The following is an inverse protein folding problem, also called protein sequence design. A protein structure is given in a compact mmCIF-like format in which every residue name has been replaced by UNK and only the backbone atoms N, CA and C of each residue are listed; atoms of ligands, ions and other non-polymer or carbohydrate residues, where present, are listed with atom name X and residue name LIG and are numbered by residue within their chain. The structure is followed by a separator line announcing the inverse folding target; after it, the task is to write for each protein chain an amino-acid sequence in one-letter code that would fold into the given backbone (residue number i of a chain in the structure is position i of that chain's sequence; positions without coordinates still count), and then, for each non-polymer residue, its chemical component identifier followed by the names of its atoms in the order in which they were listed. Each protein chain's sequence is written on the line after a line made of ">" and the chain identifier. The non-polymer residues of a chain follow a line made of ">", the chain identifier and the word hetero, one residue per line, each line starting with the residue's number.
data_IF_055348484153
#
_entry.id   IF_055348484153
#
_cell.length_a   1.000
_cell.length_b   1.000
_cell.length_c   1.000
_cell.angle_alpha   90.00
_cell.angle_beta   90.00
_cell.angle_gamma   90.00
#
_symmetry.space_group_name_H-M   'P 1'
#
loop_
_entity.id
_entity.type
_entity.pdbx_description
1 polymer ?
#
# COMPACT_ATOMS: atom_id res chain seq x y z
N UNK A 1 38.95 23.71 20.51
CA UNK A 1 37.39 23.60 20.47
C UNK A 1 36.56 23.18 21.56
N UNK A 2 36.79 23.64 22.81
CA UNK A 2 35.86 23.16 23.74
C UNK A 2 34.48 23.44 23.77
N UNK A 3 34.02 24.87 22.46
CA UNK A 3 32.65 25.11 22.51
C UNK A 3 31.35 24.47 21.21
N UNK A 4 32.07 23.83 20.73
CA UNK A 4 31.49 23.43 19.53
C UNK A 4 30.37 22.42 20.15
N UNK A 5 29.42 22.91 19.71
CA UNK A 5 28.14 22.46 19.59
C UNK A 5 27.55 21.48 18.85
N UNK A 6 27.38 22.13 17.52
CA UNK A 6 27.53 21.40 16.15
C UNK A 6 28.24 21.37 15.13
N UNK A 7 28.34 20.26 14.62
CA UNK A 7 28.92 19.81 13.18
C UNK A 7 27.97 19.14 12.31
N UNK A 8 28.17 19.72 10.84
CA UNK A 8 27.86 19.28 10.17
C UNK A 8 28.91 19.29 8.79
N UNK A 9 28.45 18.29 8.35
CA UNK A 9 28.94 18.03 6.81
C UNK A 9 28.11 16.68 5.79
N UNK A 10 27.90 18.05 5.26
CA UNK A 10 26.98 17.36 3.48
C UNK A 10 27.29 16.97 2.72
N UNK A 11 27.72 15.56 2.07
CA UNK A 11 27.96 15.42 1.03
C UNK A 11 29.36 15.60 0.58
N UNK A 12 29.93 15.44 1.35
CA UNK A 12 31.70 15.64 1.51
C UNK A 12 32.30 14.35 1.81
N UNK A 13 33.49 13.82 1.08
CA UNK A 13 34.03 12.56 1.45
C UNK A 13 35.20 12.99 1.46
N UNK A 14 35.45 12.89 3.19
CA UNK A 14 36.90 13.01 3.37
C UNK A 14 37.75 11.75 3.30
N UNK A 15 39.08 11.54 2.81
CA UNK A 15 39.51 10.69 2.24
C UNK A 15 40.68 10.72 3.64
N UNK A 16 40.85 10.84 4.99
CA UNK A 16 41.34 11.09 5.74
C UNK A 16 40.43 10.56 7.45
N UNK A 17 40.48 9.72 8.17
CA UNK A 17 39.46 9.40 9.20
C UNK A 17 39.85 10.74 10.23
N UNK A 18 38.85 10.96 10.94
CA UNK A 18 38.62 11.74 12.38
C UNK A 18 39.41 11.40 13.06
N UNK A 19 40.40 11.91 13.77
CA UNK A 19 41.15 11.34 14.90
C UNK A 19 40.71 11.64 16.59
N UNK A 20 39.70 12.99 16.41
CA UNK A 20 39.03 12.91 17.40
C UNK A 20 37.04 14.06 17.06
N UNK A 21 36.65 14.05 17.99
CA UNK A 21 35.46 14.50 17.97
C UNK A 21 35.33 15.31 19.12
N UNK A 22 35.23 16.63 19.88
CA UNK A 22 34.48 17.07 20.70
C UNK A 22 33.59 16.80 21.63
N UNK A 23 34.16 16.14 22.98
CA UNK A 23 32.57 15.99 23.90
C UNK A 23 31.39 17.07 24.10
N UNK A 24 31.48 17.84 23.82
CA UNK A 24 30.64 19.51 24.26
C UNK A 24 29.50 19.29 22.58
N UNK A 25 29.77 18.33 21.88
CA UNK A 25 28.91 18.68 20.66
C UNK A 25 27.54 17.79 21.18
N UNK A 26 26.33 18.33 20.72
CA UNK A 26 25.01 17.81 20.83
C UNK A 26 24.13 17.29 19.28
N UNK A 27 24.73 17.82 18.39
CA UNK A 27 23.99 17.27 17.10
C UNK A 27 25.34 17.15 16.27
N UNK A 28 25.53 16.02 15.60
CA UNK A 28 26.00 16.16 14.74
C UNK A 28 25.88 15.59 13.41
N UNK A 29 25.48 15.93 12.11
CA UNK A 29 25.04 15.79 10.96
C UNK A 29 26.25 15.02 10.17
N UNK A 30 26.60 14.09 9.43
CA UNK A 30 28.09 13.57 8.74
C UNK A 30 27.57 13.10 8.10
N UNK A 31 27.12 12.82 6.86
CA UNK A 31 26.49 11.38 5.51
C UNK A 31 27.73 11.72 5.32
N UNK A 32 28.36 10.40 4.90
CA UNK A 32 29.38 9.57 4.14
C UNK A 32 30.87 9.50 5.24
N UNK A 33 30.18 9.63 6.64
CA UNK A 33 31.45 9.63 7.40
C UNK A 33 32.60 8.70 6.90
N UNK A 34 33.74 8.97 7.03
CA UNK A 34 34.42 8.07 6.51
C UNK A 34 34.98 7.33 7.08
N UNK A 35 34.96 6.99 8.85
CA UNK A 35 35.97 5.74 9.40
C UNK A 35 34.99 4.51 9.57
N UNK A 36 35.46 3.36 10.20
CA UNK A 36 34.58 2.22 10.46
C UNK A 36 33.79 2.52 12.19
N UNK A 37 34.72 3.46 12.52
CA UNK A 37 34.17 3.29 13.73
C UNK A 37 33.91 5.08 14.34
N UNK A 38 33.40 5.55 15.24
CA UNK A 38 33.45 6.98 15.92
C UNK A 38 34.98 6.68 16.98
N UNK A 39 35.74 7.59 16.86
CA UNK A 39 36.58 7.99 17.89
C UNK A 39 36.29 7.21 19.33
N UNK A 40 37.64 6.52 19.90
CA UNK A 40 37.02 5.85 20.90
C UNK A 40 37.66 6.84 21.81
N UNK A 41 37.60 7.75 21.85
CA UNK A 41 37.90 8.91 22.74
C UNK A 41 36.77 10.18 23.00
N UNK A 42 35.75 10.05 21.77
CA UNK A 42 34.44 10.34 21.60
C UNK A 42 33.29 9.97 23.01
N UNK A 43 33.66 10.75 24.19
CA UNK A 43 32.38 10.47 25.11
C UNK A 43 32.10 11.60 25.07
N UNK A 44 30.36 11.80 24.59
CA UNK A 44 29.36 12.51 24.40
C UNK A 44 28.27 12.40 25.59
N UNK A 45 27.99 13.13 26.47
CA UNK A 45 27.10 13.26 27.25
C UNK A 45 25.76 13.54 27.09
N UNK A 46 26.15 14.74 26.16
CA UNK A 46 25.65 16.13 25.92
C UNK A 46 24.91 16.06 24.20
N UNK A 47 25.05 14.52 23.72
CA UNK A 47 24.82 14.21 22.13
C UNK A 47 23.31 13.72 21.76
N UNK A 48 22.03 14.77 21.54
CA UNK A 48 21.23 14.66 21.06
C UNK A 48 21.01 13.80 20.17
N UNK A 49 21.13 14.02 18.98
CA UNK A 49 21.33 13.95 17.90
C UNK A 49 22.14 13.43 17.11
N UNK A 50 22.67 12.38 16.44
CA UNK A 50 23.57 11.36 15.73
C UNK A 50 23.33 11.37 14.22
N UNK A 51 23.14 12.46 13.08
CA UNK A 51 22.74 11.68 11.83
C UNK A 51 24.18 11.24 10.99
N UNK A 52 24.08 10.31 10.73
CA UNK A 52 25.23 9.79 9.62
C UNK A 52 24.89 9.01 8.41
N UNK A 53 23.97 9.00 7.57
CA UNK A 53 23.79 8.47 6.23
C UNK A 53 24.77 8.09 5.71
N UNK A 54 24.69 7.22 4.97
CA UNK A 54 25.90 6.36 3.96
C UNK A 54 27.28 6.54 4.66
N UNK A 55 27.17 6.10 5.88
CA UNK A 55 28.39 6.31 6.55
C UNK A 55 29.74 4.33 6.46
N UNK A 56 30.89 5.07 6.72
CA UNK A 56 31.45 3.67 6.03
C UNK A 56 31.87 2.87 7.25
N UNK A 57 30.51 2.83 8.46
CA UNK A 57 30.68 2.58 9.54
C UNK A 57 30.55 0.77 9.65
N UNK A 58 31.68 0.54 9.90
CA UNK A 58 31.23 -0.72 10.59
C UNK A 58 30.46 -1.72 11.71
N UNK A 59 30.80 -0.65 12.62
CA UNK A 59 30.12 -0.74 13.89
C UNK A 59 29.78 0.53 14.53
N UNK A 60 29.39 1.00 15.34
CA UNK A 60 29.11 2.54 15.89
C UNK A 60 30.69 2.92 16.68
N UNK A 61 30.82 1.86 17.60
CA UNK A 61 31.96 1.92 18.17
C UNK A 61 32.78 0.91 18.99
N UNK A 62 34.21 0.76 18.93
CA UNK A 62 34.78 -0.28 19.42
C UNK A 62 34.55 -1.12 20.59
N UNK A 63 33.68 -0.81 21.31
CA UNK A 63 33.12 -0.81 23.16
C UNK A 63 32.14 -0.60 23.08
N UNK A 64 31.25 -0.30 23.98
CA UNK A 64 30.57 -0.08 25.03
C UNK A 64 30.13 1.21 24.72
N UNK A 65 29.31 2.24 24.57
CA UNK A 65 29.44 3.47 24.54
C UNK A 65 28.15 3.63 25.19
N UNK A 66 28.22 4.98 25.46
CA UNK A 66 27.08 5.47 26.22
C UNK A 66 26.54 7.12 25.93
N UNK A 67 25.60 7.49 25.61
CA UNK A 67 25.21 8.50 25.19
C UNK A 67 23.53 8.72 26.02
N UNK A 68 24.12 9.12 27.18
CA UNK A 68 22.44 9.26 27.91
C UNK A 68 21.18 10.28 27.06
N UNK A 69 21.77 11.09 26.64
CA UNK A 69 20.93 12.46 26.22
C UNK A 69 20.58 12.45 24.80
N UNK A 70 21.09 11.32 24.16
CA UNK A 70 20.58 10.67 22.56
C UNK A 70 19.16 10.56 22.32
N UNK A 71 19.06 11.33 21.36
CA UNK A 71 16.95 11.26 21.21
C UNK A 71 17.06 10.32 19.57
N UNK A 72 18.07 10.96 18.46
CA UNK A 72 17.99 10.46 16.88
C UNK A 72 18.96 10.43 16.82
N UNK A 73 18.98 8.74 16.41
CA UNK A 73 20.43 7.91 15.68
C UNK A 73 19.50 7.39 14.21
N UNK A 74 20.89 8.17 13.34
CA UNK A 74 20.66 7.84 11.60
C UNK A 74 21.39 7.73 11.11
N UNK A 75 21.48 5.76 11.05
CA UNK A 75 22.82 5.78 10.28
C UNK A 75 22.00 4.98 8.61
N UNK A 76 21.46 5.68 8.55
CA UNK A 76 20.47 4.81 7.28
C UNK A 76 21.74 4.83 5.92
N UNK A 77 21.53 3.87 5.26
CA UNK A 77 22.39 3.60 4.04
C UNK A 77 23.79 3.29 4.32
N UNK A 78 24.09 3.23 5.42
CA UNK A 78 25.58 2.61 5.91
C UNK A 78 25.39 1.48 5.76
N UNK A 79 25.80 1.06 4.30
CA UNK A 79 26.27 -0.45 3.89
C UNK A 79 27.34 -1.38 4.40
N UNK A 80 28.44 -1.14 5.30
CA UNK A 80 29.14 -1.22 5.77
C UNK A 80 29.27 -1.86 7.03
N UNK A 81 27.54 -1.58 7.78
CA UNK A 81 27.24 -1.78 9.31
C UNK A 81 26.85 -3.26 9.36
N UNK A 82 27.45 -3.64 10.53
CA UNK A 82 27.42 -5.81 10.28
C UNK A 82 26.38 -5.74 11.51
N UNK A 83 26.60 -4.63 12.82
CA UNK A 83 25.90 -4.82 13.96
C UNK A 83 25.35 -3.44 14.41
N UNK A 84 24.60 -3.74 15.24
CA UNK A 84 23.92 -2.42 15.99
C UNK A 84 24.84 -2.13 17.61
N UNK A 85 24.64 -1.40 18.28
CA UNK A 85 25.41 -1.39 19.46
C UNK A 85 24.62 -1.37 20.41
N UNK A 86 25.31 -1.61 21.68
CA UNK A 86 24.32 -2.37 23.15
C UNK A 86 23.61 -0.82 23.42
N UNK A 87 22.01 -1.00 23.05
CA UNK A 87 21.18 0.47 23.40
C UNK A 87 20.67 0.80 24.70
N UNK A 88 21.37 -0.03 25.86
CA UNK A 88 21.13 0.18 26.88
C UNK A 88 21.86 1.72 27.71
N UNK A 89 22.72 2.16 27.04
CA UNK A 89 23.74 2.86 26.68
C UNK A 89 22.85 4.74 26.29
N UNK A 90 21.32 3.87 25.61
CA UNK A 90 20.63 5.13 24.77
C UNK A 90 19.32 5.35 25.37
N UNK A 91 19.17 5.55 26.78
CA UNK A 91 18.00 5.06 27.68
C UNK A 91 16.53 6.32 27.39
N UNK A 92 17.51 7.41 25.98
CA UNK A 92 16.28 8.71 25.74
C UNK A 92 16.22 8.49 24.20
N UNK A 93 16.42 7.23 23.58
CA UNK A 93 16.54 7.04 22.14
C UNK A 93 14.62 7.59 21.51
N UNK A 94 14.68 8.00 20.83
CA UNK A 94 12.87 8.23 20.50
C UNK A 94 13.07 8.03 18.70
N UNK A 95 14.43 7.78 17.91
CA UNK A 95 14.35 7.53 16.27
C UNK A 95 15.52 6.74 16.66
N UNK A 96 15.44 5.76 16.07
CA UNK A 96 16.76 4.82 15.26
C UNK A 96 15.88 4.21 14.09
N UNK A 97 17.13 5.42 12.85
CA UNK A 97 16.99 5.10 11.45
C UNK A 97 18.45 3.88 10.88
N UNK A 98 17.74 2.73 10.18
CA UNK A 98 18.68 2.00 10.01
C UNK A 98 18.49 1.69 8.48
N UNK A 99 17.68 2.42 7.36
CA UNK A 99 17.12 1.99 6.27
C UNK A 99 18.07 1.71 5.15
N UNK A 100 18.21 0.72 4.37
CA UNK A 100 19.17 0.03 3.44
C UNK A 100 20.40 0.18 4.20
N UNK A 101 20.50 -0.41 5.56
CA UNK A 101 22.10 -0.91 6.20
C UNK A 101 22.10 -2.70 5.67
N UNK A 102 21.76 -2.85 4.17
CA UNK A 102 21.97 -4.44 3.78
C UNK A 102 22.74 -5.13 4.33
N UNK A 103 24.14 -4.81 5.31
CA UNK A 103 24.98 -5.96 5.33
C UNK A 103 24.56 -6.07 7.11
N UNK A 104 23.39 -5.34 7.65
CA UNK A 104 23.25 -5.12 9.17
C UNK A 104 22.66 -6.42 9.25
N UNK A 105 23.50 -7.75 10.13
CA UNK A 105 22.81 -9.23 10.40
C UNK A 105 22.79 -8.56 11.92
N UNK A 106 23.16 -8.74 12.83
CA UNK A 106 22.24 -8.91 14.30
C UNK A 106 22.12 -7.22 15.08
N UNK A 107 20.29 -7.16 14.97
CA UNK A 107 20.00 -6.29 16.23
C UNK A 107 19.99 -6.65 17.58
N UNK A 108 21.33 -5.78 18.02
CA UNK A 108 21.34 -6.42 19.88
C UNK A 108 19.85 -6.19 20.32
N UNK A 109 20.07 -7.16 21.03
CA UNK A 109 18.69 -7.59 21.70
C UNK A 109 18.05 -6.71 22.62
N UNK A 110 18.79 -5.73 23.31
CA UNK A 110 18.66 -4.39 24.16
C UNK A 110 17.81 -3.29 23.46
N UNK A 111 17.11 -3.34 22.20
CA UNK A 111 16.44 -2.35 20.89
C UNK A 111 15.14 -3.04 21.74
N UNK A 112 15.03 -4.05 21.95
CA UNK A 112 13.64 -4.61 22.33
C UNK A 112 13.48 -3.76 23.68
N UNK A 113 13.72 -3.06 24.38
CA UNK A 113 13.19 -2.68 26.08
C UNK A 113 13.38 -1.00 26.00
N UNK A 114 13.47 -0.11 24.39
CA UNK A 114 13.49 1.14 24.63
C UNK A 114 12.24 1.75 25.13
N UNK A 115 11.51 1.95 25.59
CA UNK A 115 10.57 2.33 26.07
C UNK A 115 10.33 3.92 25.89
N UNK A 116 11.22 4.51 25.43
CA UNK A 116 11.15 6.12 24.75
C UNK A 116 11.32 6.04 23.32
N UNK A 117 11.21 4.94 22.52
CA UNK A 117 11.30 5.01 21.22
C UNK A 117 10.28 4.57 20.55
N UNK A 118 10.12 6.15 19.51
CA UNK A 118 8.68 5.83 18.91
C UNK A 118 8.98 4.97 17.47
N UNK A 119 9.72 5.60 16.70
CA UNK A 119 10.34 5.34 15.72
C UNK A 119 11.40 4.12 14.95
N UNK A 120 11.38 2.91 14.88
CA UNK A 120 12.28 1.91 14.42
C UNK A 120 11.64 2.03 12.57
N UNK A 121 13.23 2.20 12.02
CA UNK A 121 12.94 1.99 10.77
C UNK A 121 14.57 1.08 10.26
N UNK A 122 13.70 -0.11 9.81
CA UNK A 122 14.91 -0.78 9.58
C UNK A 122 14.77 -1.51 8.00
N UNK A 123 13.99 -0.76 7.21
CA UNK A 123 13.52 -0.93 5.67
C UNK A 123 14.87 -1.30 5.04
N UNK A 124 14.63 -2.34 4.11
CA UNK A 124 15.64 -2.64 3.03
C UNK A 124 16.81 -2.85 3.89
N UNK A 125 17.07 -3.64 5.31
CA UNK A 125 18.60 -4.40 5.73
C UNK A 125 18.04 -5.74 5.43
N UNK A 126 18.34 -6.09 4.54
CA UNK A 126 18.51 -7.50 3.69
C UNK A 126 19.28 -8.45 4.32
N UNK A 127 20.28 -8.36 4.65
CA UNK A 127 21.01 -9.69 5.94
C UNK A 127 20.70 -9.74 7.51
N UNK A 128 19.50 -9.15 7.66
CA UNK A 128 18.60 -9.30 9.08
C UNK A 128 18.41 -10.88 9.59
N UNK A 129 19.17 -11.33 10.40
CA UNK A 129 18.78 -13.02 10.74
C UNK A 129 18.47 -13.63 11.67
N UNK A 130 17.79 -12.44 12.76
CA UNK A 130 17.21 -12.68 13.83
C UNK A 130 16.16 -10.84 14.10
N UNK A 131 15.55 -10.98 14.68
CA UNK A 131 15.04 -9.77 15.62
C UNK A 131 14.93 -10.64 17.37
N UNK A 132 15.02 -9.44 18.28
CA UNK A 132 14.13 -9.98 19.78
C UNK A 132 13.33 -11.19 19.53
N UNK A 133 12.89 -11.77 20.52
CA UNK A 133 12.00 -12.76 20.52
C UNK A 133 10.73 -11.66 20.87
N UNK A 134 11.12 -11.07 21.75
CA UNK A 134 9.40 -9.88 21.91
C UNK A 134 10.05 -8.49 22.39
N UNK A 135 9.33 -7.75 21.99
CA UNK A 135 9.34 -6.11 22.02
C UNK A 135 8.49 -5.45 23.01
N UNK A 136 9.11 -4.81 23.59
CA UNK A 136 8.23 -4.51 25.00
C UNK A 136 8.52 -3.00 25.12
N UNK A 137 8.37 -2.18 23.96
CA UNK A 137 8.17 -0.47 22.96
C UNK A 137 7.14 0.19 23.82
N UNK A 138 6.76 0.62 25.10
CA UNK A 138 5.61 1.48 25.36
C UNK A 138 5.54 2.61 24.37
N UNK A 139 6.20 3.41 23.88
CA UNK A 139 5.99 4.33 23.02
C UNK A 139 6.39 4.37 21.77
N UNK A 140 6.50 3.04 20.91
CA UNK A 140 6.25 2.78 19.61
C UNK A 140 4.93 3.24 19.10
N UNK A 141 5.60 3.90 17.67
CA UNK A 141 4.44 4.65 16.99
C UNK A 141 4.68 3.83 15.83
N UNK A 142 5.93 3.86 15.29
CA UNK A 142 6.27 3.58 13.88
C UNK A 142 7.31 2.03 13.91
N UNK A 143 6.80 0.96 13.17
CA UNK A 143 7.98 0.10 12.49
C UNK A 143 7.95 -0.18 11.31
N UNK A 144 8.98 0.19 10.47
CA UNK A 144 9.37 -0.61 9.48
C UNK A 144 10.07 -1.59 9.41
N UNK A 145 10.02 -2.95 9.02
CA UNK A 145 10.54 -3.46 8.23
C UNK A 145 10.82 -3.63 6.71
N UNK A 146 10.13 -3.42 5.62
CA UNK A 146 10.22 -3.60 4.31
C UNK A 146 11.05 -4.06 3.88
N UNK A 147 11.15 -4.88 2.83
CA UNK A 147 12.67 -5.26 2.34
C UNK A 147 13.48 -6.13 3.01
N UNK A 148 13.98 -6.21 4.40
CA UNK A 148 14.13 -7.48 5.01
C UNK A 148 13.68 -8.70 4.94
N UNK A 149 14.52 -8.63 3.71
CA UNK A 149 13.87 -10.44 2.74
C UNK A 149 14.45 -11.25 3.95
N UNK A 150 15.38 -11.37 4.62
CA UNK A 150 15.62 -13.05 5.39
C UNK A 150 14.89 -12.94 6.59
N UNK A 151 13.94 -12.04 7.33
CA UNK A 151 12.93 -12.15 8.49
C UNK A 151 11.97 -12.68 8.32
N UNK A 152 12.07 -13.97 8.89
CA UNK A 152 11.24 -15.23 8.93
C UNK A 152 9.93 -14.93 10.11
N UNK A 153 10.60 -14.36 11.29
CA UNK A 153 9.57 -14.51 12.05
C UNK A 153 9.62 -13.02 12.54
N UNK A 154 9.00 -12.54 13.15
CA UNK A 154 8.54 -11.04 13.83
C UNK A 154 8.50 -11.28 15.05
N UNK A 155 8.86 -10.27 15.97
CA UNK A 155 8.84 -10.14 18.06
C UNK A 155 7.50 -10.13 17.93
N UNK A 156 7.07 -11.17 19.05
CA UNK A 156 5.69 -10.99 20.02
C UNK A 156 5.53 -9.62 20.37
N UNK A 157 4.63 -9.24 21.07
CA UNK A 157 4.36 -7.40 21.17
C UNK A 157 4.07 -7.32 22.70
N UNK A 158 4.20 -6.92 23.29
CA UNK A 158 4.08 -6.76 24.70
C UNK A 158 3.16 -5.92 24.91
N UNK A 159 2.04 -6.43 26.49
CA UNK A 159 0.94 -6.15 26.51
C UNK A 159 0.63 -4.55 26.84
N UNK A 160 1.93 -3.70 26.72
CA UNK A 160 1.84 -2.23 26.63
C UNK A 160 2.38 -1.70 25.63
N UNK A 161 2.24 -1.92 24.43
CA UNK A 161 2.34 -1.54 23.34
C UNK A 161 1.35 -1.15 22.36
N UNK A 162 0.23 -0.29 23.67
CA UNK A 162 -0.93 0.28 22.98
C UNK A 162 -0.56 1.58 21.41
N UNK A 163 0.40 1.75 21.66
CA UNK A 163 0.67 3.22 20.68
C UNK A 163 1.17 2.90 19.35
N UNK A 164 1.21 1.97 18.82
CA UNK A 164 1.81 1.28 17.74
C UNK A 164 0.72 1.94 16.57
N UNK A 165 0.93 2.62 15.42
CA UNK A 165 -0.09 2.71 14.80
C UNK A 165 0.42 2.52 13.40
N UNK A 166 1.98 2.62 12.89
CA UNK A 166 1.94 1.80 12.02
C UNK A 166 3.04 0.85 11.56
N UNK A 167 2.71 -0.34 11.09
CA UNK A 167 3.69 -1.72 10.67
C UNK A 167 3.62 -1.52 9.16
N UNK A 168 4.69 -1.45 8.64
CA UNK A 168 5.12 -2.33 7.67
C UNK A 168 6.19 -3.09 7.17
N UNK A 169 5.83 -4.17 7.06
CA UNK A 169 6.84 -5.66 6.70
C UNK A 169 6.96 -6.29 5.30
N UNK A 170 6.75 -5.55 4.46
CA UNK A 170 6.33 -5.39 2.81
C UNK A 170 8.03 -6.13 2.35
N UNK A 171 7.54 -7.45 1.30
CA UNK A 171 8.71 -8.31 1.21
C UNK A 171 9.83 -9.02 1.88
N UNK A 172 9.15 -9.33 3.23
CA UNK A 172 9.55 -9.99 4.37
C UNK A 172 9.60 -11.36 3.64
N UNK A 173 10.21 -12.26 4.46
CA UNK A 173 10.11 -13.77 4.47
C UNK A 173 8.92 -14.32 5.62
N UNK A 174 8.09 -13.44 6.34
CA UNK A 174 7.55 -13.66 7.48
C UNK A 174 7.07 -14.69 7.00
N UNK A 175 6.71 -15.70 8.03
CA UNK A 175 5.70 -16.97 7.74
C UNK A 175 4.33 -16.84 8.62
N UNK A 176 4.51 -16.04 9.66
CA UNK A 176 3.31 -15.84 10.76
C UNK A 176 3.12 -14.32 10.89
N UNK A 177 2.14 -14.15 11.34
CA UNK A 177 1.81 -12.68 12.36
C UNK A 177 1.42 -13.36 13.95
N UNK A 178 2.10 -12.93 15.11
CA UNK A 178 1.97 -13.05 16.41
C UNK A 178 0.31 -12.87 16.79
N UNK A 179 -0.21 -13.76 17.77
CA UNK A 179 -0.86 -13.60 18.39
C UNK A 179 -1.60 -12.12 19.11
N UNK A 180 -0.10 -11.71 19.82
CA UNK A 180 0.25 -10.44 20.70
C UNK A 180 0.27 -9.35 19.63
N UNK A 181 -0.46 -9.46 18.05
CA UNK A 181 -0.57 -8.22 17.70
C UNK A 181 -2.13 -7.18 18.23
N UNK A 182 -2.95 -8.29 18.52
CA UNK A 182 -4.22 -7.73 19.60
C UNK A 182 -3.75 -7.01 20.55
N UNK A 183 -2.48 -6.44 21.02
CA UNK A 183 -1.84 -5.93 22.01
C UNK A 183 -1.87 -4.27 21.49
N UNK A 184 -1.90 -4.57 20.05
CA UNK A 184 -1.57 -3.43 19.49
C UNK A 184 -2.89 -2.77 18.86
N UNK A 185 -3.69 -1.66 19.79
CA UNK A 185 -4.87 -1.49 20.10
C UNK A 185 -5.16 -0.28 19.21
N UNK A 186 -4.00 0.45 19.22
CA UNK A 186 -3.99 1.95 18.28
C UNK A 186 -3.36 1.76 17.01
N UNK A 187 -3.39 0.86 16.24
CA UNK A 187 -2.91 0.00 15.19
C UNK A 187 -3.88 0.90 13.80
N UNK A 188 -3.07 1.55 12.97
CA UNK A 188 -3.97 2.09 12.15
C UNK A 188 -3.64 1.46 11.08
N UNK A 189 -2.38 1.30 10.43
CA UNK A 189 -2.10 1.08 9.43
C UNK A 189 -1.16 -0.52 9.29
N UNK A 190 -1.52 -1.55 8.79
CA UNK A 190 -0.29 -2.74 8.53
C UNK A 190 -0.42 -2.78 7.05
N UNK A 191 0.67 -3.02 6.61
CA UNK A 191 1.19 -3.44 5.16
C UNK A 191 1.96 -4.22 5.27
N UNK A 192 1.62 -5.75 4.45
CA UNK A 192 2.68 -6.84 4.70
C UNK A 192 2.46 -7.26 3.25
N UNK A 193 2.84 -6.36 2.45
CA UNK A 193 2.90 -7.07 0.75
C UNK A 193 3.82 -7.35 0.64
N UNK A 194 3.74 -8.56 -0.42
CA UNK A 194 4.29 -9.47 -1.00
C UNK A 194 5.62 -10.06 0.26
N UNK A 195 4.79 -10.61 1.13
CA UNK A 195 5.05 -11.27 2.13
C UNK A 195 4.79 -12.82 1.70
N UNK A 196 5.49 -13.51 0.98
CA UNK A 196 5.11 -15.12 -0.22
C UNK A 196 5.24 -16.23 0.94
N UNK A 197 5.53 -16.00 2.12
CA UNK A 197 5.23 -17.01 2.92
C UNK A 197 4.69 -17.26 3.90
N UNK A 198 3.99 -16.07 4.36
CA UNK A 198 2.70 -15.76 5.05
C UNK A 198 1.38 -16.98 4.63
N UNK A 199 1.50 -17.18 5.55
CA UNK A 199 0.07 -18.76 5.21
C UNK A 199 -1.36 -17.86 5.55
N UNK A 200 -1.73 -17.37 6.64
CA UNK A 200 -2.66 -16.91 7.14
C UNK A 200 -2.46 -15.40 8.49
N UNK A 201 -3.42 -14.99 8.30
CA UNK A 201 -3.42 -13.93 9.41
C UNK A 201 -4.27 -13.69 10.74
N UNK A 202 -3.68 -13.70 12.10
CA UNK A 202 -3.93 -14.04 13.13
C UNK A 202 -5.79 -13.43 12.86
N UNK A 203 -6.37 -14.17 13.94
CA UNK A 203 -8.03 -14.04 14.21
C UNK A 203 -8.36 -12.52 14.73
N UNK A 204 -7.21 -12.56 16.09
CA UNK A 204 -6.90 -10.99 16.45
C UNK A 204 -6.90 -9.34 16.27
N UNK A 205 -6.96 -10.07 14.24
CA UNK A 205 -6.64 -8.58 13.74
C UNK A 205 -8.13 -8.18 13.66
N UNK A 206 -9.33 -8.97 13.66
CA UNK A 206 -10.34 -8.62 13.34
C UNK A 206 -11.01 -7.93 14.74
N UNK A 207 -10.10 -7.84 15.71
CA UNK A 207 -10.24 -7.10 16.98
C UNK A 207 -10.08 -5.77 17.05
N UNK A 208 -9.14 -5.21 15.83
CA UNK A 208 -8.13 -4.12 16.37
C UNK A 208 -8.66 -2.86 15.74
N UNK A 209 -9.74 -2.43 16.24
CA UNK A 209 -11.07 -1.47 15.82
C UNK A 209 -10.17 -0.23 15.38
N UNK A 210 -8.90 0.41 15.26
CA UNK A 210 -8.34 1.40 14.89
C UNK A 210 -7.87 1.41 13.53
N UNK A 211 -7.89 -0.08 13.35
CA UNK A 211 -7.06 -0.67 11.91
C UNK A 211 -7.71 0.21 10.76
N UNK A 212 -7.53 0.82 9.84
CA UNK A 212 -8.63 1.02 9.07
C UNK A 212 -7.66 1.11 7.79
N UNK A 213 -6.51 0.80 7.55
CA UNK A 213 -5.48 0.25 6.45
C UNK A 213 -4.92 -1.16 6.14
N UNK A 214 -4.94 -2.14 5.54
CA UNK A 214 -4.44 -3.21 5.00
C UNK A 214 -4.55 -3.67 3.47
N UNK A 215 -2.85 -3.61 3.97
CA UNK A 215 -2.40 -4.74 2.32
C UNK A 215 -1.78 -5.49 2.27
N UNK A 216 -2.55 -6.75 1.56
CA UNK A 216 -2.04 -8.07 1.57
C UNK A 216 -1.25 -8.75 -0.19
N UNK A 217 -1.28 -7.42 -0.56
CA UNK A 217 -1.25 -7.54 -2.29
C UNK A 217 -0.23 -8.94 -2.26
N UNK A 218 0.53 -9.81 -3.12
CA UNK A 218 1.62 -10.15 -3.56
C UNK A 218 1.85 -11.41 -2.45
N UNK A 219 1.04 -11.48 -1.36
CA UNK A 219 0.89 -12.37 -0.34
C UNK A 219 0.98 -14.02 -0.83
N UNK A 220 1.51 -14.73 -2.03
CA UNK A 220 1.27 -15.27 -2.74
C UNK A 220 0.82 -17.04 -2.19
N UNK A 221 0.32 -17.08 -0.81
CA UNK A 221 -0.18 -18.03 -0.14
C UNK A 221 -1.20 -17.59 0.82
N UNK A 222 -1.66 -16.24 0.91
CA UNK A 222 -2.68 -15.92 1.62
C UNK A 222 -3.28 -16.42 0.50
N UNK A 223 -4.36 -17.18 1.22
CA UNK A 223 -5.68 -17.53 0.61
C UNK A 223 -7.22 -16.72 0.79
N UNK A 224 -6.96 -16.04 2.07
CA UNK A 224 -8.41 -15.49 3.03
C UNK A 224 -7.91 -14.80 4.56
N UNK A 225 -8.80 -13.88 4.21
CA UNK A 225 -8.71 -13.04 5.70
C UNK A 225 -9.36 -13.85 7.00
N UNK A 226 -9.14 -13.85 8.28
CA UNK A 226 -8.95 -14.38 9.16
C UNK A 226 -11.07 -14.09 9.87
N UNK A 227 -11.57 -13.23 9.30
CA UNK A 227 -13.48 -12.93 9.68
C UNK A 227 -13.86 -11.68 9.34
N UNK A 228 -14.36 -10.86 9.71
CA UNK A 228 -15.15 -10.03 9.42
C UNK A 228 -14.36 -8.78 9.89
N UNK A 229 -14.12 -7.90 9.20
CA UNK A 229 -13.12 -6.52 9.35
C UNK A 229 -14.00 -5.38 9.26
N UNK A 230 -14.79 -5.19 9.54
CA UNK A 230 -15.61 -3.98 9.76
C UNK A 230 -15.29 -2.46 9.31
N UNK A 231 -14.39 -2.47 10.31
CA UNK A 231 -13.21 -1.49 10.78
C UNK A 231 -12.31 -1.19 9.69
N UNK A 232 -12.11 -1.72 8.58
CA UNK A 232 -11.28 -1.59 7.49
C UNK A 232 -12.18 -0.36 6.64
N UNK A 233 -11.47 0.38 6.38
CA UNK A 233 -11.48 1.35 5.18
C UNK A 233 -10.92 1.17 4.18
N UNK A 234 -9.81 1.02 3.66
CA UNK A 234 -9.13 0.45 2.65
C UNK A 234 -7.97 -0.43 2.83
N UNK A 235 -8.15 -1.18 1.42
CA UNK A 235 -8.27 -2.79 1.33
C UNK A 235 -7.25 -3.05 -0.10
N UNK A 236 -5.96 -3.40 0.56
CA UNK A 236 -5.14 -3.73 -1.10
C UNK A 236 -4.99 -5.38 -0.86
N UNK A 237 -5.75 -6.24 -1.77
CA UNK A 237 -5.04 -7.81 -1.94
C UNK A 237 -4.85 -7.98 -3.32
N UNK A 238 -4.63 -9.18 -3.09
CA UNK A 238 -4.18 -10.19 -4.80
C UNK A 238 -4.91 -11.02 -5.22
N UNK A 239 -4.78 -11.39 -6.60
CA UNK A 239 -5.49 -12.43 -7.02
C UNK A 239 -5.19 -14.00 -6.13
N UNK A 240 -4.64 -13.84 -5.34
CA UNK A 240 -4.76 -15.28 -4.00
C UNK A 240 -5.88 -15.58 -3.39
N UNK A 241 -6.52 -14.20 -3.21
CA UNK A 241 -7.76 -14.28 -2.26
C UNK A 241 -8.88 -15.17 -2.65
N UNK A 242 -9.71 -16.40 -2.20
CA UNK A 242 -9.90 -17.16 -2.32
C UNK A 242 -11.38 -17.18 -1.34
N UNK A 243 -11.66 -16.64 -0.54
CA UNK A 243 -12.34 -16.11 0.31
C UNK A 243 -13.44 -15.01 -0.28
N UNK A 244 -14.94 -14.81 -0.47
CA UNK A 244 -15.67 -13.37 -0.76
C UNK A 244 -15.20 -12.50 0.74
N UNK A 245 -15.28 -11.66 0.20
CA UNK A 245 -15.12 -10.37 0.75
C UNK A 245 -16.12 -9.70 1.62
N UNK A 246 -17.41 -10.51 2.20
CA UNK A 246 -18.49 -10.40 2.20
C UNK A 246 -18.66 -9.85 3.81
N UNK A 247 -17.80 -9.56 4.67
CA UNK A 247 -17.66 -8.81 5.97
C UNK A 247 -16.72 -7.47 6.39
N UNK A 248 -16.69 -6.58 5.10
CA UNK A 248 -15.98 -5.51 5.07
C UNK A 248 -16.74 -4.43 4.77
N UNK A 249 -18.43 -3.90 5.27
CA UNK A 249 -19.28 -3.13 5.02
C UNK A 249 -18.70 -1.58 4.87
N UNK A 250 -18.08 -1.30 5.70
CA UNK A 250 -17.46 -0.17 5.51
C UNK A 250 -16.03 0.11 4.86
N UNK A 251 -15.72 -0.59 3.74
CA UNK A 251 -14.94 -0.51 2.89
C UNK A 251 -15.05 0.84 2.18
N UNK A 252 -14.08 1.59 1.67
CA UNK A 252 -14.31 2.86 1.10
C UNK A 252 -13.46 2.34 -0.32
N UNK A 253 -12.17 1.77 -0.59
CA UNK A 253 -11.22 1.59 -1.28
C UNK A 253 -10.51 0.51 -1.46
N UNK A 254 -10.53 -0.61 -2.20
CA UNK A 254 -10.48 -1.64 -2.42
C UNK A 254 -9.21 -1.63 -3.77
N UNK A 255 -8.26 -1.98 -3.62
CA UNK A 255 -7.61 -2.14 -4.78
C UNK A 255 -7.21 -3.56 -4.68
N UNK A 256 -7.32 -4.08 -6.15
CA UNK A 256 -7.19 -5.13 -6.40
C UNK A 256 -5.93 -5.20 -7.49
N UNK A 257 -5.45 -6.49 -7.46
CA UNK A 257 -3.94 -6.71 -8.42
C UNK A 257 -3.64 -8.23 -8.78
N UNK A 258 -3.70 -8.51 -10.17
CA UNK A 258 -3.25 -9.83 -10.64
C UNK A 258 -1.80 -9.77 -10.61
N UNK A 259 -0.84 -10.99 -10.46
CA UNK A 259 -0.14 -11.21 -10.81
C UNK A 259 0.23 -11.50 -12.19
N UNK A 260 1.20 -11.08 -13.10
CA UNK A 260 1.27 -11.58 -14.58
C UNK A 260 1.50 -13.14 -15.16
N UNK A 261 1.91 -13.76 -13.79
CA UNK A 261 2.18 -15.08 -14.00
C UNK A 261 1.06 -15.94 -13.59
N UNK A 262 0.17 -15.14 -13.00
CA UNK A 262 -1.04 -16.09 -12.54
C UNK A 262 -2.17 -17.16 -13.69
N UNK A 263 -1.32 -18.01 -14.17
CA UNK A 263 -2.04 -18.81 -15.04
C UNK A 263 -3.58 -18.89 -15.01
N UNK A 264 -4.22 -17.89 -16.14
CA UNK A 264 -6.18 -17.95 -16.21
C UNK A 264 -6.52 -18.93 -15.10
N UNK A 265 -6.79 -19.09 -13.95
CA UNK A 265 -7.17 -19.84 -13.01
C UNK A 265 -8.97 -19.95 -13.17
N UNK A 266 -9.22 -21.16 -13.91
CA UNK A 266 -10.65 -21.06 -14.11
C UNK A 266 -11.57 -20.97 -12.72
N UNK A 267 -12.16 -20.00 -13.08
CA UNK A 267 -13.31 -19.18 -11.96
C UNK A 267 -12.84 -18.06 -10.94
N UNK A 268 -11.59 -17.52 -11.48
CA UNK A 268 -10.77 -16.69 -11.00
C UNK A 268 -11.69 -15.55 -11.61
N UNK A 269 -12.33 -13.97 -10.73
CA UNK A 269 -12.93 -13.11 -11.03
C UNK A 269 -13.33 -12.11 -9.97
N UNK A 270 -14.04 -11.11 -10.13
CA UNK A 270 -14.66 -10.26 -9.64
C UNK A 270 -15.81 -10.65 -9.10
N UNK A 271 -16.64 -11.53 -9.54
CA UNK A 271 -17.72 -12.20 -8.54
C UNK A 271 -17.46 -13.25 -7.86
N UNK A 272 -16.09 -14.05 -8.16
CA UNK A 272 -15.71 -14.93 -6.90
C UNK A 272 -15.29 -13.89 -5.73
N UNK A 273 -14.85 -13.01 -5.91
CA UNK A 273 -14.37 -12.21 -4.66
C UNK A 273 -15.29 -11.59 -3.88
N UNK A 274 -16.56 -11.56 -4.71
CA UNK A 274 -17.68 -11.15 -3.83
C UNK A 274 -18.63 -11.76 -3.43
N UNK A 275 -18.29 -12.87 -3.51
CA UNK A 275 -19.58 -14.14 -3.11
C UNK A 275 -20.51 -14.68 -4.14
N UNK A 276 -20.13 -14.26 -5.89
CA UNK A 276 -21.58 -14.11 -6.54
C UNK A 276 -21.16 -15.30 -7.98
N UNK A 277 -19.73 -15.52 -7.53
CA UNK A 277 -19.44 -16.49 -9.00
C UNK A 277 -19.98 -18.23 -8.80
N UNK A 278 -20.59 -18.53 -9.64
CA UNK A 278 -21.17 -19.56 -9.51
C UNK A 278 -20.24 -21.31 -8.86
N UNK A 279 -20.10 -21.35 -7.77
CA UNK A 279 -19.06 -22.54 -7.42
C UNK A 279 -20.11 -23.65 -7.86
N UNK A 280 -19.49 -24.38 -8.79
CA UNK A 280 -19.95 -25.83 -8.97
C UNK A 280 -19.88 -26.45 -7.55
N UNK A 281 -21.21 -26.85 -7.18
CA UNK A 281 -20.76 -27.46 -5.46
C UNK A 281 -20.59 -28.76 -5.23
N UNK A 282 -19.68 -29.26 -4.20
CA UNK A 282 -20.25 -30.80 -3.29
C UNK A 282 -19.87 -30.54 -1.79
N UNK A 283 -20.62 -30.73 -1.26
CA UNK A 283 -21.95 -29.57 -0.79
C UNK A 283 -22.40 -28.51 -0.79
N UNK A 284 -23.56 -28.81 -1.24
CA UNK A 284 -24.74 -27.31 -2.01
C UNK A 284 -25.54 -26.92 -0.35
N UNK A 285 -24.98 -25.58 0.11
CA UNK A 285 -25.81 -24.90 0.51
C UNK A 285 -25.96 -23.47 0.45
N UNK A 286 -26.26 -22.96 -0.44
CA UNK A 286 -26.85 -21.19 -0.60
C UNK A 286 -28.19 -21.21 -1.44
N UNK A 287 -28.98 -20.79 -0.66
CA UNK A 287 -29.92 -20.47 -0.31
C UNK A 287 -29.65 -19.03 0.43
N UNK A 288 -30.15 -17.60 -0.64
CA UNK A 288 -29.85 -16.85 0.07
C UNK A 288 -28.54 -15.81 -0.88
N UNK A 289 -28.18 -15.78 -1.68
CA UNK A 289 -26.95 -14.83 -2.02
C UNK A 289 -28.04 -14.08 -3.38
N UNK A 290 -28.97 -12.81 -2.53
CA UNK A 290 -29.16 -12.23 -2.83
C UNK A 290 -28.91 -11.03 -2.34
N UNK A 291 -28.28 -10.24 -3.25
CA UNK A 291 -27.34 -8.74 -2.52
C UNK A 291 -26.01 -8.73 -2.08
N UNK A 292 -24.63 -9.19 -2.78
CA UNK A 292 -23.39 -9.28 -1.94
C UNK A 292 -22.92 -8.05 -1.83
N UNK A 293 -22.68 -7.80 -2.98
CA UNK A 293 -22.61 -6.03 -3.57
C UNK A 293 -23.45 -5.12 -2.71
N UNK A 294 -24.25 -4.94 -2.19
CA UNK A 294 -24.76 -3.93 -1.22
C UNK A 294 -24.27 -4.02 0.10
N UNK A 295 -23.52 -5.31 0.14
CA UNK A 295 -23.10 -5.00 1.18
C UNK A 295 -21.23 -4.11 1.24
N UNK A 296 -20.97 -3.99 0.59
CA UNK A 296 -19.77 -2.95 -0.46
C UNK A 296 -20.32 -1.40 -0.62
N UNK A 297 -21.76 -1.09 -0.28
CA UNK A 297 -22.26 0.13 -0.57
C UNK A 297 -21.55 1.48 -0.61
N UNK A 298 -20.54 1.35 0.82
CA UNK A 298 -19.70 2.50 1.14
C UNK A 298 -18.61 2.75 0.33
N UNK A 299 -18.39 1.68 -0.70
CA UNK A 299 -17.49 1.45 -1.51
C UNK A 299 -17.18 2.50 -2.38
N UNK A 300 -16.24 3.62 -2.84
CA UNK A 300 -16.10 5.34 -3.30
C UNK A 300 -14.76 4.62 -4.71
N UNK A 301 -13.61 3.71 -4.08
CA UNK A 301 -12.73 3.35 -5.30
C UNK A 301 -12.81 2.19 -5.29
N UNK A 302 -12.91 1.45 -6.84
CA UNK A 302 -12.30 -0.40 -6.90
C UNK A 302 -11.33 -0.12 -7.99
N UNK A 303 -9.99 -0.63 -7.36
CA UNK A 303 -9.03 -0.90 -9.13
C UNK A 303 -9.00 -2.24 -9.18
N UNK A 304 -9.48 -2.74 -10.23
CA UNK A 304 -9.10 -3.87 -10.96
C UNK A 304 -9.04 -3.62 -12.44
N UNK A 305 -7.14 -2.90 -12.53
CA UNK A 305 -6.43 -2.83 -13.43
C UNK A 305 -5.76 -4.45 -13.69
N UNK A 306 -5.54 -4.04 -15.11
CA UNK A 306 -4.89 -5.54 -15.34
C UNK A 306 -5.13 -7.12 -14.87
N UNK A 307 -6.55 -7.05 -14.43
CA UNK A 307 -7.31 -8.36 -13.88
C UNK A 307 -7.84 -9.61 -14.71
N UNK A 308 -7.48 -9.78 -16.05
CA UNK A 308 -7.54 -10.28 -17.23
C UNK A 308 -9.27 -11.12 -16.79
N UNK A 309 -10.13 -9.93 -16.56
CA UNK A 309 -11.26 -9.87 -16.20
C UNK A 309 -12.16 -9.94 -17.32
N UNK A 310 -12.57 -11.15 -17.79
CA UNK A 310 -13.57 -11.59 -18.75
C UNK A 310 -14.87 -11.20 -19.36
N UNK A 311 -15.80 -11.56 -20.19
CA UNK A 311 -16.85 -11.48 -20.28
C UNK A 311 -17.79 -11.87 -19.58
N UNK A 312 -18.86 -11.24 -18.61
CA UNK A 312 -19.75 -11.82 -17.24
C UNK A 312 -18.89 -11.96 -15.98
N UNK A 313 -17.60 -11.77 -16.16
CA UNK A 313 -16.60 -11.48 -14.60
C UNK A 313 -17.18 -10.15 -13.50
N UNK A 314 -17.42 -9.12 -14.63
CA UNK A 314 -18.58 -8.04 -13.46
C UNK A 314 -20.29 -8.27 -13.38
N UNK A 315 -20.64 -8.36 -12.46
CA UNK A 315 -21.33 -8.70 -12.04
C UNK A 315 -22.73 -7.97 -12.81
N UNK A 316 -23.74 -8.00 -12.89
CA UNK A 316 -24.69 -7.22 -13.61
C UNK A 316 -25.31 -6.79 -12.18
N UNK A 317 -25.42 -6.98 -10.97
CA UNK A 317 -25.05 -5.81 -9.90
C UNK A 317 -24.43 -5.03 -9.36
N UNK A 318 -22.92 -4.76 -10.16
CA UNK A 318 -22.49 -3.31 -9.80
C UNK A 318 -22.79 -2.42 -9.68
N UNK A 319 -24.12 -2.05 -10.32
CA UNK A 319 -25.04 -0.94 -10.25
C UNK A 319 -25.26 -0.72 -8.69
N UNK A 320 -25.76 -1.64 -8.01
CA UNK A 320 -25.83 -1.46 -6.29
C UNK A 320 -24.92 -0.86 -5.72
N UNK A 321 -23.69 -0.10 -6.38
CA UNK A 321 -22.37 0.28 -5.50
C UNK A 321 -22.84 2.00 -5.90
N UNK A 322 -23.86 2.25 -4.88
CA UNK A 322 -24.41 3.88 -5.01
C UNK A 322 -23.10 4.86 -5.01
N UNK A 323 -22.17 4.45 -4.16
CA UNK A 323 -21.42 5.54 -4.08
C UNK A 323 -20.08 5.79 -4.45
N UNK A 324 -20.09 4.54 -5.11
CA UNK A 324 -18.49 4.48 -6.01
C UNK A 324 -18.22 5.73 -6.84
N UNK A 325 -17.22 6.41 -6.95
CA UNK A 325 -16.75 7.09 -7.34
C UNK A 325 -15.69 7.04 -8.48
N UNK A 326 -14.63 6.12 -8.20
CA UNK A 326 -13.53 5.85 -9.36
C UNK A 326 -13.64 4.07 -9.82
N UNK A 327 -13.96 3.79 -10.34
CA UNK A 327 -13.69 2.69 -11.69
C UNK A 327 -12.91 2.32 -12.53
N UNK A 328 -11.91 1.67 -11.88
CA UNK A 328 -10.54 1.18 -12.53
C UNK A 328 -10.47 -0.16 -13.40
N UNK A 329 -10.88 -0.31 -14.30
CA UNK A 329 -10.90 -1.43 -14.94
C UNK A 329 -10.22 -1.67 -16.37
N UNK A 330 -9.03 -0.61 -16.63
CA UNK A 330 -7.74 -0.54 -17.73
C UNK A 330 -7.10 -2.06 -17.69
N UNK A 331 -7.04 -2.61 -18.76
CA UNK A 331 -6.01 -3.60 -19.25
C UNK A 331 -6.66 -4.94 -19.09
N UNK A 332 -8.55 -5.07 -19.22
CA UNK A 332 -9.11 -6.25 -19.41
C UNK A 332 -9.84 -6.67 -20.48
N UNK A 333 -10.42 -8.05 -20.56
CA UNK A 333 -9.96 -8.62 -21.91
C UNK A 333 -11.94 -8.85 -21.87
N UNK A 334 -13.01 -7.97 -21.26
CA UNK A 334 -14.37 -8.44 -21.44
C UNK A 334 -14.92 -7.45 -22.48
N UNK A 335 -15.88 -7.73 -23.13
CA UNK A 335 -16.30 -7.38 -24.48
C UNK A 335 -17.31 -6.38 -24.53
N UNK A 336 -18.27 -6.81 -23.19
CA UNK A 336 -19.08 -5.50 -22.79
C UNK A 336 -19.11 -5.15 -21.37
N UNK A 337 -19.85 -4.03 -21.33
CA UNK A 337 -19.56 -4.13 -19.35
C UNK A 337 -21.60 -3.84 -19.29
N UNK A 338 -21.39 -4.41 -17.67
CA UNK A 338 -23.37 -4.46 -17.84
C UNK A 338 -24.10 -3.75 -17.56
N UNK A 339 -25.24 -3.31 -18.38
CA UNK A 339 -26.12 -2.07 -18.54
C UNK A 339 -26.14 -1.45 -16.74
N UNK A 340 -26.13 -2.08 -15.72
CA UNK A 340 -26.34 -1.92 -14.42
C UNK A 340 -25.67 -0.57 -14.17
N UNK A 341 -24.31 -0.37 -14.70
CA UNK A 341 -23.21 0.78 -14.52
C UNK A 341 -24.03 1.75 -14.40
N UNK A 342 -25.07 1.96 -15.64
CA UNK A 342 -25.70 3.42 -15.84
C UNK A 342 -26.72 3.63 -14.07
N UNK A 343 -26.44 2.74 -13.73
CA UNK A 343 -27.35 3.39 -11.76
C UNK A 343 -25.64 3.74 -11.04
N UNK A 344 -24.32 3.72 -11.31
CA UNK A 344 -23.44 4.60 -10.64
C UNK A 344 -23.51 5.69 -10.31
N UNK A 345 -25.02 6.70 -9.58
CA UNK A 345 -25.45 8.03 -9.61
C UNK A 345 -23.76 9.40 -9.41
N UNK A 346 -22.77 8.39 -8.52
CA UNK A 346 -22.10 9.24 -8.38
C UNK A 346 -20.39 8.77 -8.75
N UNK A 347 -20.65 8.59 -9.68
CA UNK A 347 -19.46 7.72 -10.74
C UNK A 347 -18.84 9.15 -11.79
N UNK A 348 -17.63 9.56 -11.29
CA UNK A 348 -16.66 10.74 -11.62
C UNK A 348 -15.69 9.74 -12.80
N UNK A 349 -15.21 8.85 -12.53
CA UNK A 349 -14.01 8.31 -13.14
C UNK A 349 -14.50 6.84 -14.00
N UNK A 350 -14.13 6.24 -14.90
CA UNK A 350 -14.16 5.53 -14.93
C UNK A 350 -13.30 5.15 -16.39
N UNK A 351 -12.22 4.31 -15.59
CA UNK A 351 -11.02 3.70 -16.85
C UNK A 351 -11.32 2.93 -17.34
N UNK A 352 -10.89 2.23 -18.69
CA UNK A 352 -11.48 1.45 -19.46
C UNK A 352 -10.02 1.37 -20.69
N UNK A 353 -9.23 2.07 -20.33
CA UNK A 353 -7.56 1.89 -21.32
C UNK A 353 -7.18 0.68 -21.42
N UNK A 354 -6.63 -0.12 -22.93
CA UNK A 354 -6.03 -1.16 -22.98
C UNK A 354 -7.31 -2.61 -23.01
N UNK A 355 -8.07 -2.10 -22.71
CA UNK A 355 -9.31 -2.79 -22.97
C UNK A 355 -9.57 -3.40 -24.75
N UNK A 356 -8.34 -4.32 -24.87
CA UNK A 356 -8.30 -4.77 -26.53
C UNK A 356 -10.02 -5.26 -27.08
N UNK A 357 -10.67 -5.92 -26.01
CA UNK A 357 -11.65 -6.78 -26.48
C UNK A 357 -13.24 -6.07 -26.22
N UNK A 358 -13.09 -5.06 -26.09
CA UNK A 358 -14.03 -4.60 -25.50
C UNK A 358 -14.78 -3.83 -27.18
N UNK A 359 -15.88 -4.15 -27.19
CA UNK A 359 -17.02 -3.41 -28.40
C UNK A 359 -17.89 -2.62 -28.62
N UNK A 360 -18.51 -2.56 -27.27
CA UNK A 360 -19.51 -1.35 -26.73
C UNK A 360 -19.69 -1.02 -25.69
N UNK A 361 -19.95 -0.11 -24.94
CA UNK A 361 -20.16 0.46 -23.70
C UNK A 361 -21.66 0.48 -24.02
N UNK A 362 -22.45 0.06 -22.13
CA UNK A 362 -23.46 0.28 -21.95
C UNK A 362 -24.17 1.59 -21.63
N UNK A 363 -25.06 2.18 -21.66
CA UNK A 363 -25.73 3.41 -21.16
C UNK A 363 -24.92 3.52 -19.85
N UNK A 364 -24.41 5.19 -19.54
CA UNK A 364 -23.72 5.10 -18.84
C UNK A 364 -24.59 6.34 -17.71
N UNK A 365 -24.03 6.58 -16.20
CA UNK A 365 -24.80 7.46 -15.82
C UNK A 365 -24.74 8.61 -15.77
N UNK A 366 -26.03 9.61 -15.76
CA UNK A 366 -26.27 10.65 -16.18
C UNK A 366 -25.31 12.00 -14.82
N UNK A 367 -24.07 11.55 -15.10
CA UNK A 367 -23.50 12.65 -14.15
C UNK A 367 -22.97 13.54 -14.78
N UNK A 368 -22.57 14.79 -14.43
CA UNK A 368 -21.86 16.10 -14.61
C UNK A 368 -20.26 15.58 -15.00
N UNK A 369 -19.55 14.88 -13.81
CA UNK A 369 -18.53 15.40 -13.26
C UNK A 369 -17.54 13.87 -13.84
N UNK A 370 -18.52 12.90 -14.41
CA UNK A 370 -18.39 11.97 -15.30
C UNK A 370 -16.58 12.02 -16.65
N UNK A 371 -15.97 11.21 -15.93
CA UNK A 371 -14.89 11.42 -17.18
C UNK A 371 -14.64 9.97 -17.29
N UNK A 372 -14.57 9.51 -18.66
CA UNK A 372 -14.72 8.53 -19.29
C UNK A 372 -12.68 8.09 -20.03
N UNK A 373 -12.00 7.23 -19.59
CA UNK A 373 -10.52 7.11 -21.02
C UNK A 373 -10.78 5.86 -21.24
N UNK A 374 -10.33 5.90 -22.87
CA UNK A 374 -10.45 4.74 -23.48
C UNK A 374 -9.09 5.51 -24.56
N UNK A 375 -8.13 4.40 -24.29
CA UNK A 375 -7.20 4.45 -24.44
C UNK A 375 -6.68 2.93 -25.34
N UNK A 376 -5.82 2.77 -26.63
CA UNK A 376 -5.98 1.63 -27.11
C UNK A 376 -7.10 0.20 -27.17
N UNK A 377 -8.40 1.01 -27.04
CA UNK A 377 -9.38 0.07 -27.38
C UNK A 377 -9.50 0.30 -29.05
N UNK A 378 -8.53 -1.08 -29.55
CA UNK A 378 -8.94 -1.41 -30.65
C UNK A 378 -10.04 -1.80 -31.70
N UNK A 379 -10.86 -2.71 -30.30
CA UNK A 379 -11.86 -3.42 -31.08
C UNK A 379 -13.47 -2.67 -30.80
N UNK A 380 -13.67 -1.59 -30.19
CA UNK A 380 -14.52 -0.62 -29.76
C UNK A 380 -14.97 -0.08 -31.30
N UNK A 381 -16.37 -0.84 -31.27
CA UNK A 381 -17.08 -0.14 -33.13
C UNK A 381 -17.99 0.64 -32.13
N UNK A 382 -18.64 0.66 -31.55
CA UNK A 382 -19.57 1.55 -30.62
C UNK A 382 -20.11 2.00 -29.57
N UNK A 383 -20.55 3.34 -29.50
CA UNK A 383 -20.81 3.77 -28.09
C UNK A 383 -22.38 4.96 -28.18
N UNK A 384 -22.63 4.16 -29.09
CA UNK A 384 -24.33 4.46 -29.88
C UNK A 384 -25.08 4.65 -28.72
N UNK A 385 -25.19 3.50 -27.23
CA UNK A 385 -26.31 3.92 -26.31
C UNK A 385 -25.60 4.68 -24.81
N UNK A 386 -24.57 4.31 -25.09
CA UNK A 386 -23.73 4.71 -23.80
C UNK A 386 -24.00 6.36 -23.53
N UNK A 387 -24.86 6.99 -24.61
CA UNK A 387 -25.11 8.19 -24.64
C UNK A 387 -26.45 8.64 -24.89
N UNK A 388 -27.61 7.49 -24.29
CA UNK A 388 -28.94 7.90 -24.61
C UNK A 388 -28.99 8.66 -23.32
N UNK A 389 -28.57 10.23 -23.31
CA UNK A 389 -29.28 11.49 -22.67
C UNK A 389 -30.53 11.43 -22.98
N UNK A 390 -31.15 11.18 -21.97
CA UNK A 390 -32.56 11.32 -21.86
C UNK A 390 -32.59 12.80 -21.82
N UNK A 391 -33.08 13.08 -22.94
CA UNK A 391 -33.47 14.93 -23.60
C UNK A 391 -34.18 15.62 -22.55
N UNK A 392 -33.87 15.81 -21.12
CA UNK A 392 -34.72 16.97 -20.16
C UNK A 392 -33.11 17.62 -19.52
N UNK A 393 -31.57 17.23 -19.38
CA UNK A 393 -30.84 17.52 -18.90
C UNK A 393 -29.05 18.11 -20.09
N UNK A 394 -29.41 18.68 -21.12
CA UNK A 394 -28.77 18.88 -22.05
C UNK A 394 -27.60 19.85 -21.37
N UNK A 395 -26.75 19.21 -20.34
CA UNK A 395 -25.63 20.42 -19.56
C UNK A 395 -24.30 19.75 -20.05
N UNK A 396 -23.72 19.62 -21.36
CA UNK A 396 -22.61 19.03 -21.72
C UNK A 396 -21.13 19.30 -21.45
N UNK A 397 -21.65 20.48 -20.18
CA UNK A 397 -19.92 21.12 -20.25
C UNK A 397 -18.75 20.57 -19.20
N UNK A 398 -19.55 19.63 -18.66
CA UNK A 398 -18.52 18.25 -17.43
C UNK A 398 -17.99 16.92 -17.83
N UNK A 399 -18.42 16.54 -19.01
CA UNK A 399 -18.20 15.04 -19.56
C UNK A 399 -16.56 15.10 -20.41
N UNK A 400 -15.90 14.53 -19.59
CA UNK A 400 -14.54 14.36 -20.48
C UNK A 400 -14.22 13.02 -20.67
N UNK A 401 -14.30 12.85 -22.06
CA UNK A 401 -13.85 11.31 -22.62
C UNK A 401 -12.78 11.51 -23.91
N UNK A 402 -11.62 10.42 -23.11
CA UNK A 402 -10.93 10.41 -23.71
C UNK A 402 -10.52 9.29 -24.29
N UNK A 403 -10.52 9.91 -25.95
CA UNK A 403 -10.63 8.33 -26.99
C UNK A 403 -9.00 8.66 -27.84
N UNK A 404 -8.10 7.30 -27.68
CA UNK A 404 -6.52 7.42 -28.05
C UNK A 404 -6.40 5.91 -28.78
N UNK A 405 -6.13 5.64 -30.02
CA UNK A 405 -5.67 4.72 -30.67
C UNK A 405 -7.02 3.46 -30.65
N UNK A 406 -8.33 4.30 -30.78
CA UNK A 406 -9.14 3.24 -30.73
C UNK A 406 -10.11 2.76 -32.22
N UNK A 407 -9.46 2.00 -33.32
CA UNK A 407 -9.07 2.51 -34.57
C UNK A 407 -10.34 1.91 -35.01
N UNK A 408 -10.77 0.76 -34.80
CA UNK A 408 -12.27 0.52 -34.99
C UNK A 408 -13.99 0.85 -34.90
N UNK A 409 -13.55 2.22 -34.31
CA UNK A 409 -14.17 3.08 -33.88
C UNK A 409 -14.87 4.12 -35.39
N UNK A 410 -13.12 4.23 -35.84
CA UNK A 410 -13.89 5.19 -37.12
C UNK A 410 -13.67 4.76 -38.34
N UNK A 411 -14.27 3.34 -37.81
CA UNK A 411 -15.49 2.63 -39.25
C UNK A 411 -16.64 3.04 -38.96
N UNK A 412 -17.42 2.95 -38.23
CA UNK A 412 -18.79 3.61 -37.88
C UNK A 412 -18.87 5.02 -38.66
N UNK A 413 -19.43 5.63 -39.40
CA UNK A 413 -19.98 6.76 -40.11
C UNK A 413 -20.92 7.15 -39.00
N UNK A 414 -21.48 6.62 -38.44
CA UNK A 414 -22.94 7.06 -37.46
C UNK A 414 -22.43 8.35 -36.72
N UNK A 415 -21.15 7.38 -36.04
CA UNK A 415 -20.66 8.08 -34.64
C UNK A 415 -19.51 9.40 -35.04
N UNK A 416 -19.10 9.46 -36.74
CA UNK A 416 -18.17 10.54 -36.81
C UNK A 416 -19.67 11.40 -37.07
N UNK A 417 -20.80 11.22 -38.20
CA UNK A 417 -21.35 12.19 -38.43
C UNK A 417 -22.17 12.18 -36.76
N UNK A 418 -22.71 12.10 -35.79
CA UNK A 418 -23.18 12.03 -34.55
C UNK A 418 -22.02 13.21 -33.41
N UNK A 419 -21.23 12.75 -33.61
CA UNK A 419 -20.48 13.91 -32.95
C UNK A 419 -20.44 15.03 -33.75
N UNK A 420 -19.86 15.06 -35.05
CA UNK A 420 -19.75 16.36 -36.00
C UNK A 420 -21.08 16.99 -35.87
N UNK A 421 -22.41 16.51 -35.85
CA UNK A 421 -23.44 16.96 -35.59
C UNK A 421 -24.34 17.63 -34.60
N UNK A 422 -23.44 17.59 -33.44
CA UNK A 422 -23.38 18.21 -32.36
C UNK A 422 -22.77 19.36 -32.02
N UNK A 423 -21.27 19.09 -32.64
CA UNK A 423 -20.64 20.36 -33.12
C UNK A 423 -20.75 21.82 -33.08
N UNK A 424 -22.02 22.10 -33.89
CA UNK A 424 -22.70 23.24 -33.78
C UNK A 424 -23.39 23.57 -32.85
N UNK A 425 -24.29 22.59 -31.79
CA UNK A 425 -25.03 23.12 -30.90
C UNK A 425 -24.14 24.01 -29.72
N UNK A 426 -22.58 23.56 -29.58
CA UNK A 426 -21.79 24.02 -29.03
C UNK A 426 -20.98 25.71 -29.30
N UNK A 427 -21.54 25.96 -30.85
CA UNK A 427 -21.17 27.31 -31.25
C UNK A 427 -22.30 28.57 -31.28
N UNK A 428 -23.74 28.00 -31.27
CA UNK A 428 -24.58 28.55 -31.24
C UNK A 428 -24.53 29.05 -29.22
N UNK A 429 -24.13 28.86 -28.83
CA UNK A 429 -23.79 29.67 -27.33
C UNK A 429 -23.07 30.43 -27.14
N UNK A 430 -22.55 30.81 -27.80
CA UNK A 430 -21.60 32.32 -27.86
C UNK A 430 -22.22 33.67 -28.76
N UNK A 431 -23.24 33.28 -29.25
CA UNK A 431 -23.97 34.67 -29.88
C UNK A 431 -25.60 34.58 -29.58
N UNK A 432 -25.52 34.44 -28.23
CA UNK A 432 -26.99 35.48 -27.59
C UNK A 432 -26.78 36.66 -25.99
#
# INVERSE_FOLDING_TARGET
>A
MHGLRFLEFNNLIFSSDPKFLPCSLRIINWSWYPSKFLPTSFRSYLLTELNMPNSNLVRLSEGKMDLPKLKYLNLASSKKLINTPDFSGFPNLKMLDLWKCKNLVEIHPSVAFLKRLKSLNLRGCESIKSLPSEFEMDSLEYLNLSGSSNVKKIPEFGEQMKNVSVIYLDGTAIEKIPSSIAHLVGLNSLSISDCKNLLNLPRAICNLKSLTYLNVMGCSKLDKLPGDMDHLKDLKCGDTMAEPLVGMKNLKDLFFKCEPDAKAREGWGLLRLLGLGKSRPHPPCWGLVLSSLNRLCSLRMLYLEDCELCEGDIPDDIGCLSFLEDLYLDGNNFVSLPESIRRLSKLKYLGLGRCKSLQELPPLPSNSELSVTLHDCTSLKRLTNAFKLSSRFTNLYDFDFYCQNCIALVQDERWINTILSRIPRFVAYYEM
#
